data_IF_792857586504
#
_entry.id   IF_792857586504
#
_cell.length_a   1.000
_cell.length_b   1.000
_cell.length_c   1.000
_cell.angle_alpha   90.00
_cell.angle_beta   90.00
_cell.angle_gamma   90.00
#
_symmetry.space_group_name_H-M   'P 1'
#
loop_
_entity.id
_entity.type
_entity.pdbx_description
1 polymer ?
#
# COMPACT_ATOMS: atom_id res chain seq x y z
N UNK A 1 -14.06 5.92 4.33
CA UNK A 1 -13.37 5.10 4.62
C UNK A 1 -13.17 4.53 2.95
N UNK A 2 -11.13 4.19 3.09
CA UNK A 2 -11.03 4.02 2.11
C UNK A 2 -11.31 2.29 1.80
N UNK A 3 -10.99 2.36 -0.01
CA UNK A 3 -11.56 0.77 -0.30
C UNK A 3 -10.63 0.81 -1.18
N UNK A 4 -9.76 -0.28 -1.09
CA UNK A 4 -8.78 -1.04 -2.51
C UNK A 4 -9.13 -2.22 -2.96
N UNK A 5 -9.61 -2.42 -4.16
CA UNK A 5 -9.91 -3.56 -4.88
C UNK A 5 -9.25 -3.66 -5.93
N UNK A 6 -8.35 -4.57 -6.04
CA UNK A 6 -7.49 -5.30 -6.81
C UNK A 6 -7.41 -6.58 -7.62
N UNK A 7 -6.84 -6.69 -8.55
CA UNK A 7 -7.03 -8.24 -9.48
C UNK A 7 -5.24 -8.24 -10.05
N UNK A 8 -4.90 -9.31 -9.21
CA UNK A 8 -3.53 -9.93 -9.34
C UNK A 8 -3.68 -11.30 -11.09
N UNK A 9 -2.96 -11.05 -12.18
CA UNK A 9 -3.78 -11.40 -13.45
C UNK A 9 -2.77 -12.64 -13.76
N UNK A 10 -1.38 -12.91 -13.00
CA UNK A 10 0.19 -13.58 -13.66
C UNK A 10 0.01 -14.75 -14.06
N UNK A 11 -1.25 -16.00 -13.66
CA UNK A 11 -1.55 -16.78 -14.17
C UNK A 11 -2.29 -16.63 -15.73
N UNK A 12 -2.85 -15.51 -15.95
CA UNK A 12 -3.60 -15.28 -17.36
C UNK A 12 -2.50 -14.67 -18.14
N UNK A 13 -1.40 -15.28 -18.50
CA UNK A 13 -0.70 -15.59 -19.35
C UNK A 13 -0.70 -15.08 -20.86
N UNK A 14 -1.81 -14.95 -21.71
CA UNK A 14 -2.12 -15.16 -22.75
C UNK A 14 -3.55 -14.43 -23.77
N UNK A 15 -4.32 -13.71 -22.25
CA UNK A 15 -5.76 -13.19 -22.53
C UNK A 15 -5.21 -11.76 -22.32
N UNK A 16 -4.56 -11.06 -20.86
CA UNK A 16 -4.91 -9.85 -20.99
C UNK A 16 -3.46 -8.97 -21.06
N UNK A 17 -3.78 -7.86 -21.35
CA UNK A 17 -2.74 -6.65 -21.54
C UNK A 17 -2.01 -6.30 -20.61
N UNK A 18 -3.04 -6.56 -19.07
CA UNK A 18 -2.47 -5.85 -17.53
C UNK A 18 -2.05 -7.39 -17.11
N UNK A 19 -1.17 -7.13 -15.66
CA UNK A 19 -0.94 -7.99 -15.19
C UNK A 19 -1.17 -8.12 -13.95
N UNK A 20 -1.56 -7.01 -13.70
CA UNK A 20 -2.33 -6.07 -12.24
C UNK A 20 -3.02 -4.98 -12.57
N UNK A 21 -4.39 -4.86 -11.81
CA UNK A 21 -5.61 -3.65 -12.08
C UNK A 21 -5.75 -3.36 -10.49
N UNK A 22 -5.53 -2.20 -10.31
CA UNK A 22 -6.35 -1.87 -9.10
C UNK A 22 -7.37 -0.64 -8.99
N UNK A 23 -8.41 -0.57 -8.34
CA UNK A 23 -9.18 0.70 -8.36
C UNK A 23 -9.24 0.94 -6.89
N UNK A 24 -8.88 2.06 -6.39
CA UNK A 24 -8.79 2.64 -5.32
C UNK A 24 -9.71 4.03 -4.65
N UNK A 25 -10.28 4.43 -3.50
CA UNK A 25 -10.73 5.47 -3.17
C UNK A 25 -9.69 5.45 -1.66
N UNK A 26 -9.22 7.19 -2.00
CA UNK A 26 -9.00 7.98 -0.23
C UNK A 26 -10.16 8.86 0.13
N UNK A 27 -10.30 8.02 1.52
CA UNK A 27 -11.43 9.00 2.22
C UNK A 27 -10.81 9.50 3.47
N UNK A 28 -10.72 10.86 3.66
CA UNK A 28 -9.78 11.78 4.36
C UNK A 28 -10.59 12.93 4.53
N UNK A 29 -9.94 13.97 6.20
CA UNK A 29 -10.54 15.07 6.16
C UNK A 29 -10.16 16.39 4.80
N UNK A 30 -11.17 16.83 4.72
CA UNK A 30 -11.57 17.94 4.18
C UNK A 30 -10.23 18.81 4.12
N UNK A 31 -9.63 19.57 5.41
CA UNK A 31 -8.75 20.88 6.13
C UNK A 31 -7.44 19.45 5.83
N UNK A 32 -6.84 18.18 5.41
CA UNK A 32 -6.10 17.96 5.34
C UNK A 32 -5.44 18.42 3.54
N UNK A 33 -4.06 19.28 3.98
CA UNK A 33 -3.81 19.35 2.55
C UNK A 33 -3.16 18.26 2.10
N UNK A 34 -3.29 17.91 0.69
CA UNK A 34 -2.85 17.18 -0.22
C UNK A 34 -2.02 17.76 -1.59
N UNK A 35 -1.31 17.17 -2.45
CA UNK A 35 -0.41 17.44 -3.54
C UNK A 35 -1.15 16.24 -4.62
N UNK A 36 -1.86 16.51 -5.43
CA UNK A 36 -2.15 15.72 -6.60
C UNK A 36 -0.84 14.37 -7.46
N UNK A 37 -1.61 13.86 -7.27
CA UNK A 37 -0.60 12.54 -8.33
C UNK A 37 0.31 13.28 -9.11
N UNK A 38 1.70 13.19 -8.80
CA UNK A 38 2.92 13.69 -9.53
C UNK A 38 3.77 12.42 -9.39
N UNK A 39 5.27 12.74 -10.33
CA UNK A 39 6.20 12.02 -10.20
C UNK A 39 7.15 12.81 -9.57
N UNK A 40 7.36 11.78 -8.07
CA UNK A 40 8.49 12.12 -7.13
C UNK A 40 10.06 11.84 -7.80
N UNK A 41 10.57 12.54 -7.10
CA UNK A 41 12.45 12.84 -7.80
C UNK A 41 12.64 11.24 -7.78
N UNK A 42 12.91 10.34 -6.49
CA UNK A 42 12.78 9.18 -6.68
C UNK A 42 12.61 8.40 -7.12
N UNK A 43 11.56 8.36 -8.35
CA UNK A 43 11.41 7.70 -9.14
C UNK A 43 10.52 6.67 -9.13
N UNK A 44 9.07 7.11 -8.26
CA UNK A 44 7.66 7.00 -8.37
C UNK A 44 6.59 7.95 -8.51
N UNK A 45 5.46 7.17 -8.58
CA UNK A 45 3.89 8.13 -9.50
C UNK A 45 3.22 8.11 -7.87
N UNK A 46 3.16 9.28 -7.60
CA UNK A 46 2.22 9.06 -6.22
C UNK A 46 1.77 10.86 -5.86
N UNK A 47 0.62 10.43 -4.87
CA UNK A 47 0.06 12.02 -4.35
C UNK A 47 0.95 12.21 -3.20
N UNK A 48 0.70 13.43 -2.67
CA UNK A 48 1.88 13.49 -1.58
C UNK A 48 0.75 14.10 -0.35
N UNK A 49 0.85 13.84 1.27
CA UNK A 49 0.14 14.37 1.87
C UNK A 49 1.16 15.69 2.74
N UNK A 50 0.78 16.86 2.50
CA UNK A 50 1.26 17.80 2.58
C UNK A 50 1.80 17.69 4.42
N UNK A 51 0.90 17.26 5.38
CA UNK A 51 0.99 17.26 6.31
C UNK A 51 2.09 16.25 7.15
N UNK A 52 1.84 15.00 6.95
CA UNK A 52 2.75 14.28 7.43
C UNK A 52 4.39 14.02 6.28
N UNK A 53 4.15 14.78 4.83
CA UNK A 53 5.61 14.73 3.86
C UNK A 53 5.22 13.03 2.99
N UNK A 54 4.20 11.98 3.34
CA UNK A 54 4.29 10.52 3.05
C UNK A 54 3.54 10.59 1.82
N UNK A 55 3.15 9.19 1.41
CA UNK A 55 1.77 8.84 0.46
C UNK A 55 0.78 8.09 1.10
N UNK A 56 -0.08 7.64 0.48
CA UNK A 56 -0.57 6.33 0.97
C UNK A 56 -1.17 5.10 0.01
N UNK A 57 -0.86 5.55 -1.34
CA UNK A 57 -0.29 4.79 -2.58
C UNK A 57 0.69 5.29 -3.75
N UNK A 58 0.97 4.66 -4.04
CA UNK A 58 2.51 4.86 -5.05
C UNK A 58 2.55 3.61 -6.22
N UNK A 59 3.29 4.27 -7.59
CA UNK A 59 3.97 2.81 -8.39
C UNK A 59 5.26 3.54 -9.20
N UNK A 60 6.26 2.42 -8.82
CA UNK A 60 7.31 3.23 -9.37
C UNK A 60 7.31 2.55 -11.19
N UNK A 61 8.16 2.58 -11.72
CA UNK A 61 7.98 2.34 -13.13
C UNK A 61 8.67 0.91 -13.54
N UNK A 62 9.27 0.60 -12.72
CA UNK A 62 9.91 -0.97 -12.57
C UNK A 62 8.47 -1.95 -12.12
N UNK A 63 6.89 -1.40 -11.89
CA UNK A 63 6.01 -1.92 -11.39
C UNK A 63 5.82 -2.53 -10.35
N UNK A 64 6.59 -1.95 -9.44
CA UNK A 64 6.44 -2.29 -8.23
C UNK A 64 5.21 -0.87 -7.40
N UNK A 65 4.65 -1.26 -6.35
CA UNK A 65 3.43 -1.00 -5.96
C UNK A 65 3.41 -0.67 -4.31
N UNK A 66 3.08 0.15 -3.92
CA UNK A 66 2.53 -0.10 -2.43
C UNK A 66 1.47 1.14 -1.85
N UNK A 67 0.36 0.47 -1.28
CA UNK A 67 -0.34 1.08 -0.91
C UNK A 67 -0.86 0.46 0.96
N UNK A 68 -1.20 1.93 1.88
CA UNK A 68 -1.85 1.59 2.94
C UNK A 68 -3.06 2.07 3.04
N UNK A 69 -3.98 1.56 4.05
CA UNK A 69 -5.27 1.98 4.75
C UNK A 69 -4.90 1.85 6.52
N UNK A 70 -5.59 3.04 6.86
CA UNK A 70 -5.67 3.47 8.08
C UNK A 70 -6.82 2.24 8.56
N UNK A 71 -6.43 1.41 9.64
CA UNK A 71 -7.22 1.07 10.66
C UNK A 71 -7.75 1.71 11.49
N UNK A 72 -9.69 1.99 11.41
CA UNK A 72 -10.16 2.78 12.30
C UNK A 72 -9.99 1.83 14.04
N UNK A 73 -8.90 3.43 14.95
CA UNK A 73 -8.85 2.83 15.87
C UNK A 73 -9.43 4.50 16.82
N UNK A 74 -9.23 4.59 17.83
CA UNK A 74 -9.18 5.46 18.96
C UNK A 74 -7.03 5.99 18.38
N UNK A 75 -7.56 7.78 18.22
CA UNK A 75 -6.55 8.56 17.79
C UNK A 75 -5.36 7.80 18.98
N UNK A 76 -3.66 7.39 18.42
CA UNK A 76 -2.97 7.04 18.90
C UNK A 76 -1.74 7.26 18.24
N UNK A 77 -0.71 8.42 19.05
CA UNK A 77 -0.17 9.33 18.43
C UNK A 77 1.16 8.01 18.49
N UNK A 78 1.89 8.07 16.89
CA UNK A 78 3.03 7.11 17.40
C UNK A 78 4.30 7.64 16.48
N UNK A 79 5.38 6.96 16.08
CA UNK A 79 6.30 7.72 16.09
C UNK A 79 6.74 8.24 15.06
N UNK A 80 5.66 7.19 14.12
CA UNK A 80 5.81 7.24 12.56
C UNK A 80 4.55 7.40 11.85
N UNK A 81 4.71 8.00 10.58
CA UNK A 81 3.80 8.14 10.05
C UNK A 81 3.30 7.30 9.31
N UNK A 82 2.47 6.52 8.99
CA UNK A 82 2.00 5.33 7.79
C UNK A 82 2.52 5.58 6.57
N UNK A 83 2.36 6.72 6.11
CA UNK A 83 2.55 6.79 4.72
C UNK A 83 4.04 6.63 4.60
N UNK A 84 4.80 6.29 5.65
CA UNK A 84 6.48 6.28 5.54
C UNK A 84 6.67 4.80 5.41
N UNK A 85 5.52 3.83 5.68
CA UNK A 85 5.34 2.44 4.91
C UNK A 85 5.84 2.80 3.45
N UNK A 86 4.44 3.45 2.82
CA UNK A 86 4.58 3.50 1.13
C UNK A 86 5.96 3.92 0.42
N UNK A 87 6.29 5.08 0.89
CA UNK A 87 7.27 5.78 0.80
C UNK A 87 8.49 5.27 0.92
N UNK A 88 8.70 4.60 1.77
CA UNK A 88 9.86 4.10 2.26
C UNK A 88 10.37 2.22 1.55
N UNK A 89 9.30 1.75 1.41
CA UNK A 89 9.04 0.47 -0.18
C UNK A 89 9.33 1.07 -1.61
N UNK A 90 8.87 2.04 -1.25
CA UNK A 90 9.37 2.32 -3.15
C UNK A 90 10.31 3.40 -3.31
N UNK A 91 11.31 3.56 -2.47
CA UNK A 91 12.55 4.88 -2.55
C UNK A 91 13.54 3.20 -2.42
N UNK A 92 13.32 1.82 -1.83
CA UNK A 92 14.47 0.91 -1.59
C UNK A 92 14.14 0.06 -2.52
N UNK A 93 15.29 -0.73 -2.79
CA UNK A 93 15.59 -1.55 -4.13
C UNK A 93 15.45 -3.19 -3.36
N UNK A 94 14.73 -3.38 -2.41
CA UNK A 94 13.87 -4.52 -1.16
C UNK A 94 12.45 -5.50 -1.86
N UNK A 95 13.08 -6.33 -1.59
CA UNK A 95 11.57 -7.45 -1.97
C UNK A 95 11.10 -6.92 -0.97
N UNK A 96 9.52 -7.29 -1.23
CA UNK A 96 8.19 -7.34 -0.18
C UNK A 96 8.35 -8.01 0.95
N UNK A 97 8.50 -8.92 0.53
CA UNK A 97 8.87 -10.25 2.17
C UNK A 97 10.24 -9.50 2.97
N UNK A 98 10.63 -9.38 2.27
CA UNK A 98 12.29 -8.75 3.41
C UNK A 98 11.92 -7.43 4.05
N UNK A 99 11.18 -6.40 3.12
CA UNK A 99 10.95 -5.33 3.72
C UNK A 99 10.03 -5.56 4.94
N UNK A 100 8.77 -6.08 4.75
CA UNK A 100 7.98 -6.67 6.09
C UNK A 100 8.36 -7.00 6.91
N UNK A 101 9.56 -7.99 6.79
CA UNK A 101 10.17 -8.42 7.86
C UNK A 101 11.30 -7.34 8.89
N UNK A 102 12.01 -6.02 8.26
CA UNK A 102 12.25 -5.30 8.65
C UNK A 102 11.43 -4.34 9.48
N UNK A 103 9.87 -4.28 9.35
CA UNK A 103 9.16 -3.41 10.23
C UNK A 103 8.83 -3.95 11.31
N UNK A 104 9.15 -2.86 12.10
CA UNK A 104 8.91 -2.78 13.96
C UNK A 104 7.12 -1.96 13.82
N UNK A 105 6.31 -2.95 13.55
CA UNK A 105 4.98 -2.47 14.01
C UNK A 105 4.43 -1.89 14.79
N UNK A 106 4.94 -1.62 15.83
CA UNK A 106 4.96 -0.68 17.05
C UNK A 106 4.55 0.44 16.52
N UNK A 107 5.90 0.98 15.81
CA UNK A 107 5.92 1.93 15.47
C UNK A 107 4.97 2.86 14.59
N UNK A 108 4.05 2.49 14.39
CA UNK A 108 3.00 3.19 13.80
C UNK A 108 1.57 2.83 14.49
N UNK A 109 0.60 3.37 14.14
CA UNK A 109 -0.76 2.85 14.35
C UNK A 109 -1.83 2.64 13.59
N UNK A 110 -2.55 1.75 13.74
CA UNK A 110 -3.26 0.74 13.28
C UNK A 110 -2.95 0.68 11.61
N UNK A 111 -2.67 -0.10 10.95
CA UNK A 111 -2.72 -0.13 9.26
C UNK A 111 -3.16 -1.42 8.79
N UNK A 112 -2.98 -1.52 7.40
CA UNK A 112 -3.26 -2.33 6.33
C UNK A 112 -2.15 -1.89 5.32
N UNK A 113 -0.92 -2.81 5.19
CA UNK A 113 -0.67 -2.57 4.24
C UNK A 113 -0.15 -3.86 2.58
N UNK A 114 -0.03 -3.03 1.33
CA UNK A 114 -0.27 -4.16 0.18
C UNK A 114 0.72 -3.75 -0.24
N UNK A 115 1.61 -4.21 -0.44
CA UNK A 115 3.10 -4.32 -1.89
C UNK A 115 2.52 -5.28 -2.45
N UNK A 116 3.20 -4.30 -3.44
CA UNK A 116 3.77 -5.55 -4.93
C UNK A 116 4.82 -5.74 -5.55
N UNK A 117 5.64 -6.34 -5.74
CA UNK A 117 7.06 -6.43 -6.97
C UNK A 117 6.97 -7.53 -7.50
N UNK A 118 7.91 -8.05 -7.98
CA UNK A 118 8.81 -9.09 -8.99
C UNK A 118 8.17 -10.76 -8.27
N UNK A 119 7.38 -10.41 -6.66
CA UNK A 119 7.59 -11.83 -6.35
C UNK A 119 6.45 -11.83 -5.97
N UNK A 120 5.20 -10.96 -6.56
CA UNK A 120 3.86 -11.12 -6.19
C UNK A 120 3.42 -9.77 -5.65
N UNK A 121 1.71 -10.00 -4.38
CA UNK A 121 1.36 -9.00 -3.76
C UNK A 121 1.51 -9.75 -2.57
N UNK A 122 1.76 -9.05 -1.69
CA UNK A 122 1.89 -9.29 -0.45
C UNK A 122 1.51 -8.32 0.53
N UNK A 123 0.51 -8.65 1.52
CA UNK A 123 -0.08 -8.04 3.04
C UNK A 123 0.68 -7.87 4.39
N UNK A 124 0.37 -6.94 4.74
CA UNK A 124 0.50 -6.84 6.23
C UNK A 124 -0.16 -6.33 6.58
N UNK A 125 -1.05 -6.61 8.24
CA UNK A 125 -1.44 -5.60 9.05
C UNK A 125 -1.23 -5.90 10.61
N UNK A 126 -1.21 -4.37 11.04
CA UNK A 126 -0.07 -4.82 12.03
C UNK A 126 -1.45 -4.24 13.49
N UNK A 127 -3.20 -4.87 13.31
CA UNK A 127 -4.22 -5.58 13.36
C UNK A 127 -4.72 -6.65 13.59
N UNK A 128 -3.72 -7.83 12.61
CA UNK A 128 -4.18 -8.91 12.79
C UNK A 128 -3.20 -9.71 11.79
N UNK A 129 -2.60 -10.84 11.96
CA UNK A 129 -2.03 -11.67 11.33
C UNK A 129 -0.75 -11.53 10.79
N UNK A 130 -0.01 -12.27 10.52
CA UNK A 130 1.32 -12.04 9.82
C UNK A 130 1.22 -12.07 8.45
N UNK A 131 2.38 -11.50 8.00
CA UNK A 131 2.33 -10.81 6.41
C UNK A 131 2.45 -11.97 5.61
N UNK A 132 1.22 -11.78 4.39
CA UNK A 132 1.09 -13.03 3.85
C UNK A 132 1.12 -12.88 2.34
N UNK A 133 1.50 -13.45 1.32
CA UNK A 133 2.06 -13.28 0.31
C UNK A 133 -0.27 -13.96 -0.73
N UNK A 134 -0.37 -13.02 -1.19
CA UNK A 134 -2.03 -12.87 -1.56
C UNK A 134 -2.25 -14.06 -3.16
N UNK A 135 -2.48 -14.56 -2.93
CA UNK A 135 -3.10 -15.66 -4.05
C UNK A 135 -3.50 -14.30 -5.38
N UNK A 136 -3.61 -15.21 -6.60
CA UNK A 136 -3.99 -14.42 -7.92
C UNK A 136 -5.82 -14.94 -7.46
N UNK A 137 -6.09 -13.71 -8.23
CA UNK A 137 -7.62 -13.53 -8.79
C UNK A 137 -8.15 -11.96 -7.77
N UNK A 138 -9.30 -11.98 -7.87
CA UNK A 138 -9.61 -10.43 -7.15
C UNK A 138 -10.08 -10.54 -5.70
N UNK A 139 -9.61 -9.72 -5.04
CA UNK A 139 -9.23 -9.36 -3.69
C UNK A 139 -9.71 -7.67 -3.03
N UNK A 140 -10.01 -7.59 -2.19
CA UNK A 140 -10.41 -6.19 -1.58
C UNK A 140 -10.16 -6.32 -0.24
N UNK A 141 -9.76 -4.46 -0.01
CA UNK A 141 -8.83 -4.24 1.43
C UNK A 141 -9.50 -3.03 1.45
N UNK A 142 -10.37 -2.99 3.08
CA UNK A 142 -11.17 -2.15 3.68
C UNK A 142 -10.09 -2.18 5.01
N UNK A 143 -10.84 -2.90 5.61
CA UNK A 143 -10.62 -2.24 7.42
C UNK A 143 -9.87 -3.38 7.47
N UNK A 144 -10.16 -5.02 6.72
CA UNK A 144 -9.38 -5.80 6.33
C UNK A 144 -9.37 -6.58 5.25
N UNK A 145 -8.35 -7.34 4.71
CA UNK A 145 -8.14 -8.06 3.63
C UNK A 145 -9.67 -9.28 3.08
N UNK A 146 -10.22 -8.84 2.18
CA UNK A 146 -11.19 -9.69 1.96
C UNK A 146 -10.70 -10.46 0.04
N UNK A 147 -10.85 -12.08 -0.01
CA UNK A 147 -10.17 -12.51 -1.33
C UNK A 147 -12.28 -12.86 -1.53
N UNK A 148 -12.49 -12.18 -3.08
CA UNK A 148 -13.73 -12.43 -3.65
C UNK A 148 -13.39 -13.50 -4.59
#
# INVERSE_FOLDING_TARGET
MCLIVFSSLEDIKNESEYSFILLANRDEYYDRPTKSIHWWKEGYLAGKDLKAGGTWLGVSEDGRFAAVTNYREDPTVRESSRGDLVKNFLENQILAEDYLQTLNKQDYAGFNLLLRDSTGVHYLSNRGGDGTQINNGVNALGLSLIHI
#
